data_IF_453177603780
#
_entry.id   IF_453177603780
#
_cell.length_a   1.000
_cell.length_b   1.000
_cell.length_c   1.000
_cell.angle_alpha   90.00
_cell.angle_beta   90.00
_cell.angle_gamma   90.00
#
_symmetry.space_group_name_H-M   'P 1'
#
loop_
_entity.id
_entity.type
_entity.pdbx_description
1 polymer ?
#
# COMPACT_ATOMS: atom_id res chain seq x y z
N UNK A 1 18.71 4.13 17.44
CA UNK A 1 19.62 3.24 16.78
C UNK A 1 19.67 1.90 16.97
N UNK A 2 19.58 1.10 15.99
CA UNK A 2 20.67 -0.44 15.97
C UNK A 2 20.44 -0.95 14.73
N UNK A 3 21.97 -1.91 14.60
CA UNK A 3 22.29 -2.26 13.57
C UNK A 3 21.02 -2.76 12.49
N UNK A 4 20.73 -2.23 11.07
CA UNK A 4 19.96 -3.51 10.49
C UNK A 4 20.19 -4.94 10.52
N UNK A 5 18.86 -5.63 10.56
CA UNK A 5 18.80 -7.08 10.53
C UNK A 5 18.82 -7.99 12.02
N UNK A 6 19.16 -6.85 12.87
CA UNK A 6 19.21 -7.39 14.57
C UNK A 6 18.01 -7.49 15.18
N UNK A 7 17.82 -8.02 15.98
CA UNK A 7 16.61 -8.55 16.95
C UNK A 7 16.72 -7.46 18.02
N UNK A 8 17.04 -6.47 18.59
CA UNK A 8 17.40 -4.90 18.82
C UNK A 8 16.72 -4.36 17.69
N UNK A 9 16.60 -4.05 16.77
CA UNK A 9 16.16 -3.05 15.85
C UNK A 9 14.71 -3.57 15.68
N UNK A 10 14.05 -5.04 16.24
CA UNK A 10 13.05 -5.51 15.45
C UNK A 10 11.94 -5.24 16.96
N UNK A 11 13.03 -5.50 17.85
CA UNK A 11 12.17 -5.11 19.51
C UNK A 11 11.63 -3.59 19.55
N UNK A 12 13.02 -2.97 18.88
CA UNK A 12 12.61 -1.38 18.73
C UNK A 12 11.12 -0.81 17.94
N UNK A 13 11.68 -1.41 17.20
CA UNK A 13 10.67 -1.39 16.07
C UNK A 13 9.09 -1.29 16.40
N UNK A 14 8.88 -2.39 17.10
CA UNK A 14 7.46 -3.14 17.66
C UNK A 14 7.19 -2.24 18.77
N UNK A 15 7.97 -2.07 19.62
CA UNK A 15 7.30 -0.99 20.65
C UNK A 15 7.18 0.67 19.99
N UNK A 16 7.86 0.97 19.08
CA UNK A 16 7.25 2.16 18.38
C UNK A 16 6.48 2.56 17.99
N UNK A 17 5.78 0.77 17.03
CA UNK A 17 4.16 0.72 16.62
C UNK A 17 3.20 0.45 17.59
N UNK A 18 3.52 0.74 18.90
CA UNK A 18 2.54 0.18 19.77
C UNK A 18 1.66 1.32 19.54
N UNK A 19 0.11 0.97 19.34
CA UNK A 19 -1.47 1.84 18.67
C UNK A 19 -0.80 2.69 18.01
N UNK A 20 -0.04 2.28 17.20
CA UNK A 20 0.21 3.50 15.95
C UNK A 20 0.62 2.28 14.03
N UNK A 21 -0.01 2.94 13.30
CA UNK A 21 0.46 2.56 11.80
C UNK A 21 1.57 2.50 11.10
N UNK A 22 2.46 3.37 11.87
CA UNK A 22 3.95 3.72 11.05
C UNK A 22 4.55 3.97 12.42
N UNK A 23 6.33 4.10 11.86
CA UNK A 23 7.05 4.50 13.20
C UNK A 23 8.34 4.85 12.45
N UNK A 24 8.89 5.94 12.77
CA UNK A 24 10.75 5.66 12.10
C UNK A 24 11.55 5.59 12.84
N UNK A 25 12.48 4.67 12.03
CA UNK A 25 13.58 4.07 12.35
C UNK A 25 14.93 4.78 12.26
N UNK A 26 15.57 5.30 13.81
CA UNK A 26 16.74 5.94 13.71
C UNK A 26 17.58 6.07 12.70
N UNK A 27 18.35 6.89 11.51
CA UNK A 27 19.49 6.68 10.75
C UNK A 27 18.65 5.48 9.89
N UNK A 28 17.58 4.93 9.23
CA UNK A 28 17.57 3.91 8.47
C UNK A 28 16.15 4.24 7.63
N UNK A 29 14.82 4.62 7.96
CA UNK A 29 13.88 4.72 7.24
C UNK A 29 12.43 4.54 8.10
N UNK A 30 11.50 4.43 7.33
CA UNK A 30 10.20 4.19 8.02
C UNK A 30 9.40 2.34 8.00
N UNK A 31 8.78 2.56 8.72
CA UNK A 31 7.75 1.30 8.69
C UNK A 31 6.76 1.63 8.59
N UNK A 32 5.67 0.73 8.01
CA UNK A 32 4.11 1.45 7.74
C UNK A 32 3.50 0.10 7.52
N UNK A 33 2.25 0.15 8.69
CA UNK A 33 1.60 -1.27 8.80
C UNK A 33 0.09 -0.80 8.30
N UNK A 34 -0.66 -1.83 7.33
CA UNK A 34 -2.20 -2.12 7.36
C UNK A 34 -2.56 -3.02 7.22
N UNK A 35 -4.03 -3.11 7.02
CA UNK A 35 -4.92 -4.13 7.04
C UNK A 35 -4.53 -4.96 5.67
N UNK A 36 -4.31 -4.44 4.50
CA UNK A 36 -3.85 -4.81 3.22
C UNK A 36 -2.31 -4.07 3.00
N UNK A 37 -1.76 -4.37 1.64
CA UNK A 37 -0.55 -4.21 1.30
C UNK A 37 -0.46 -2.52 0.22
N UNK A 38 -1.74 -2.40 0.49
CA UNK A 38 -2.37 -1.15 -0.72
C UNK A 38 -2.87 -0.10 0.68
N UNK A 39 -3.40 -0.87 1.48
CA UNK A 39 -3.00 0.05 2.79
C UNK A 39 -2.40 1.05 3.83
N UNK A 40 -1.03 -0.77 3.60
CA UNK A 40 -0.02 -0.14 4.02
C UNK A 40 1.07 1.03 3.60
N UNK A 41 1.11 0.55 1.81
CA UNK A 41 1.63 0.80 1.08
C UNK A 41 1.43 2.85 0.99
N UNK A 42 -0.20 2.93 1.23
CA UNK A 42 -0.80 4.35 1.11
C UNK A 42 -0.34 5.14 2.76
N UNK A 43 -0.17 4.36 3.27
CA UNK A 43 0.01 5.02 4.69
C UNK A 43 1.84 5.48 4.62
N UNK A 44 2.30 4.14 3.96
CA UNK A 44 3.73 4.98 4.09
C UNK A 44 4.14 6.16 3.44
N UNK A 45 3.38 6.34 1.95
CA UNK A 45 3.46 7.77 1.17
C UNK A 45 2.84 8.66 2.13
N UNK A 46 2.02 8.88 2.72
CA UNK A 46 1.15 9.77 4.13
C UNK A 46 2.19 10.42 4.98
N UNK A 47 2.92 9.21 5.15
CA UNK A 47 4.14 9.35 6.47
C UNK A 47 5.18 9.98 6.25
N UNK A 48 5.41 9.93 4.82
CA UNK A 48 6.72 10.48 4.13
C UNK A 48 6.55 11.69 3.72
N UNK A 49 4.79 12.31 3.07
CA UNK A 49 4.87 13.43 2.61
C UNK A 49 4.66 14.63 3.70
N UNK A 50 3.83 13.93 4.95
CA UNK A 50 4.11 14.59 6.28
C UNK A 50 5.57 14.88 6.88
N UNK A 51 6.30 13.91 6.81
CA UNK A 51 7.54 13.70 7.22
C UNK A 51 8.40 15.29 6.72
N UNK A 52 8.51 15.35 5.21
CA UNK A 52 8.60 16.47 4.31
C UNK A 52 7.98 17.69 4.62
N UNK A 53 6.78 17.93 4.98
CA UNK A 53 6.20 18.93 4.96
C UNK A 53 6.58 19.44 6.25
N UNK A 54 6.80 18.39 7.31
CA UNK A 54 7.33 18.75 8.97
C UNK A 54 8.86 19.30 8.25
N UNK A 55 10.18 19.10 8.01
CA UNK A 55 10.87 19.18 7.77
C UNK A 55 10.76 20.72 7.54
N UNK A 56 10.21 20.85 5.96
CA UNK A 56 9.96 22.33 5.23
C UNK A 56 9.38 23.17 6.06
N UNK A 57 8.62 22.84 7.05
CA UNK A 57 8.30 23.78 7.98
C UNK A 57 9.36 24.22 8.99
N UNK A 58 10.30 23.59 9.03
CA UNK A 58 11.33 23.77 10.66
C UNK A 58 12.25 24.74 9.38
N UNK A 59 12.09 24.63 8.26
CA UNK A 59 13.40 25.42 7.69
C UNK A 59 12.67 26.97 7.95
N UNK A 60 11.51 27.31 7.69
CA UNK A 60 10.82 28.44 7.69
C UNK A 60 10.44 29.19 9.39
N UNK A 61 10.91 28.52 10.31
CA UNK A 61 10.46 28.95 11.85
C UNK A 61 9.28 28.15 12.16
N UNK A 62 9.14 26.57 11.70
CA UNK A 62 8.46 26.00 12.29
C UNK A 62 7.19 25.76 12.47
N UNK A 63 6.46 24.31 12.73
CA UNK A 63 4.90 24.05 12.58
C UNK A 63 3.89 24.36 13.23
N UNK A 64 2.98 25.19 13.24
CA UNK A 64 2.09 24.97 14.40
C UNK A 64 1.44 23.56 14.57
N UNK A 65 2.04 23.16 15.39
CA UNK A 65 1.57 21.56 16.02
C UNK A 65 -0.11 21.75 16.62
N UNK A 66 -1.29 20.87 16.25
CA UNK A 66 -2.27 20.36 16.70
C UNK A 66 -1.92 20.06 18.23
N UNK A 67 -2.85 20.05 18.81
CA UNK A 67 -3.04 20.09 20.18
C UNK A 67 -3.72 18.33 20.53
N UNK A 68 -3.45 17.20 21.60
CA UNK A 68 -4.14 16.10 21.59
C UNK A 68 -5.66 16.23 21.38
N UNK A 69 -6.27 17.09 21.60
CA UNK A 69 -8.26 17.47 21.89
C UNK A 69 -8.30 17.83 19.90
N UNK A 70 -7.47 18.49 19.72
CA UNK A 70 -7.71 18.89 18.13
C UNK A 70 -6.90 17.53 17.10
N UNK A 71 -6.22 17.05 17.18
CA UNK A 71 -5.52 15.43 16.76
C UNK A 71 -7.26 14.36 17.17
N UNK A 72 -7.18 14.63 18.14
CA UNK A 72 -8.80 13.60 18.57
C UNK A 72 -9.75 14.04 17.77
N UNK A 73 -10.53 15.19 17.44
CA UNK A 73 -11.81 15.82 16.79
C UNK A 73 -11.21 15.62 15.25
N UNK A 74 -10.05 16.05 14.92
CA UNK A 74 -9.75 15.19 13.41
C UNK A 74 -9.34 13.68 13.08
N UNK A 75 -9.33 13.17 14.16
CA UNK A 75 -9.40 11.30 13.90
C UNK A 75 -11.25 10.90 13.84
N UNK A 76 -12.09 11.78 14.64
CA UNK A 76 -13.37 11.41 14.44
C UNK A 76 -13.72 11.82 13.26
N UNK A 77 -13.63 13.09 12.88
CA UNK A 77 -13.74 13.72 11.53
C UNK A 77 -13.15 12.68 10.09
N UNK A 78 -12.15 12.37 10.36
CA UNK A 78 -11.28 11.67 9.45
C UNK A 78 -11.96 9.92 9.07
N UNK A 79 -13.00 9.80 9.36
CA UNK A 79 -13.52 8.17 9.95
C UNK A 79 -14.36 7.75 8.07
N UNK A 80 -14.73 8.83 7.19
CA UNK A 80 -15.23 8.48 6.13
C UNK A 80 -13.63 9.05 4.64
N UNK A 81 -12.88 9.50 5.15
CA UNK A 81 -11.57 9.89 4.20
C UNK A 81 -10.35 9.38 4.41
N UNK A 82 -10.15 9.47 2.62
CA UNK A 82 -8.57 8.54 2.68
C UNK A 82 -9.10 6.75 2.03
N UNK A 83 -8.15 6.00 1.55
CA UNK A 83 -7.89 5.50 0.92
C UNK A 83 -9.24 4.01 2.37
N UNK A 84 -10.15 3.82 1.89
CA UNK A 84 -11.09 2.91 2.90
C UNK A 84 -10.63 1.37 2.00
N UNK A 85 -10.68 0.41 3.26
CA UNK A 85 -10.66 -0.95 2.86
C UNK A 85 -11.64 -1.41 2.50
N UNK A 86 -11.51 -2.12 1.05
CA UNK A 86 -13.09 -2.77 0.32
C UNK A 86 -14.12 -3.26 1.31
N UNK A 87 -15.12 -2.92 1.56
CA UNK A 87 -16.40 -3.14 2.33
C UNK A 87 -16.09 -4.81 1.42
N UNK A 88 -15.71 -5.86 2.40
CA UNK A 88 -15.49 -7.32 2.27
C UNK A 88 -16.49 -8.39 0.74
N UNK A 89 -16.49 -8.02 -0.01
CA UNK A 89 -16.76 -9.10 -0.74
C UNK A 89 -16.57 -10.46 -0.13
N UNK A 90 -16.83 -11.36 0.47
CA UNK A 90 -16.31 -12.68 0.81
C UNK A 90 -17.03 -13.32 -0.04
N UNK A 91 -16.35 -13.44 -1.64
CA UNK A 91 -16.64 -14.47 -2.47
C UNK A 91 -15.56 -15.03 -2.19
N UNK A 92 -15.17 -16.33 -1.72
CA UNK A 92 -14.18 -17.28 -2.61
C UNK A 92 -14.85 -17.85 -3.35
N UNK A 93 -13.90 -16.86 -4.95
CA UNK A 93 -14.54 -17.48 -6.12
C UNK A 93 -13.67 -19.14 -6.30
N UNK A 94 -14.30 -19.77 -5.68
CA UNK A 94 -13.96 -21.49 -6.02
C UNK A 94 -13.51 -21.68 -7.55
N UNK A 95 -12.02 -21.77 -8.06
CA UNK A 95 -11.98 -22.53 -9.16
C UNK A 95 -12.80 -23.51 -9.37
N UNK A 96 -13.60 -23.22 -10.35
CA UNK A 96 -14.81 -24.29 -11.43
C UNK A 96 -13.34 -24.75 -11.87
N UNK A 97 -13.52 -26.36 -11.95
CA UNK A 97 -12.44 -26.91 -13.09
C UNK A 97 -12.63 -26.60 -14.39
N UNK A 98 -11.85 -26.32 -15.46
CA UNK A 98 -11.86 -26.40 -16.86
C UNK A 98 -12.43 -27.60 -17.26
N UNK A 99 -12.92 -27.83 -18.17
CA UNK A 99 -13.38 -29.02 -19.42
C UNK A 99 -12.33 -29.36 -20.39
N UNK A 100 -12.05 -30.23 -20.95
CA UNK A 100 -10.41 -30.38 -21.51
C UNK A 100 -10.72 -29.90 -22.50
N UNK A 101 -9.72 -29.40 -23.75
CA UNK A 101 -9.59 -28.53 -24.67
C UNK A 101 -9.72 -29.89 -25.76
N UNK A 102 -10.76 -29.59 -26.66
CA UNK A 102 -11.37 -30.07 -28.10
C UNK A 102 -10.30 -29.87 -29.10
N UNK A 103 -9.94 -30.89 -29.89
CA UNK A 103 -8.65 -30.81 -30.47
C UNK A 103 -8.41 -30.33 -31.77
N UNK A 104 -7.77 -29.76 -32.41
CA UNK A 104 -6.85 -28.69 -33.17
C UNK A 104 -7.63 -29.47 -34.71
N UNK A 105 -8.02 -29.03 -35.92
CA UNK A 105 -8.56 -29.34 -37.11
C UNK A 105 -8.28 -28.05 -37.86
N UNK A 106 -6.90 -28.28 -38.52
CA UNK A 106 -6.13 -27.78 -39.18
C UNK A 106 -7.50 -27.41 -40.80
N UNK A 107 -7.81 -26.39 -40.69
CA UNK A 107 -8.35 -25.51 -42.07
C UNK A 107 -7.05 -25.23 -43.04
N UNK A 108 -7.15 -26.73 -44.23
CA UNK A 108 -6.10 -26.38 -45.11
C UNK A 108 -6.77 -25.29 -46.06
N UNK A 109 -6.42 -24.22 -46.53
CA UNK A 109 -7.01 -23.20 -47.65
C UNK A 109 -6.55 -23.99 -49.07
N UNK A 110 -7.29 -23.93 -49.34
CA UNK A 110 -7.30 -24.43 -51.26
C UNK A 110 -6.77 -23.37 -51.74
N UNK A 111 -5.24 -23.29 -52.74
CA UNK A 111 -5.04 -22.32 -53.97
C UNK A 111 -6.11 -21.92 -55.15
N UNK A 112 -6.56 -20.80 -55.11
CA UNK A 112 -6.73 -20.38 -56.59
C UNK A 112 -6.50 -19.11 -56.75
N UNK A 113 -5.92 -18.52 -57.89
CA UNK A 113 -5.25 -18.33 -59.27
C UNK A 113 -5.13 -16.78 -59.43
N UNK A 114 -3.91 -17.22 -60.14
CA UNK A 114 -4.05 -15.52 -60.82
C UNK A 114 -4.73 -15.03 -62.31
N UNK A 115 -4.77 -14.03 -62.28
CA UNK A 115 -3.56 -13.92 -63.37
C UNK A 115 -3.23 -12.12 -63.12
N UNK A 116 -2.23 -11.91 -64.33
CA UNK A 116 -1.35 -10.98 -64.61
C UNK A 116 -2.44 -9.76 -64.95
N UNK A 117 -1.82 -8.45 -64.99
CA UNK A 117 -1.22 -7.27 -65.36
C UNK A 117 -0.11 -6.59 -65.12
#
# INVERSE_FOLDING_TARGET
>A
YARYGTKELSLAAIRALEGRNGCLLANHGMIATGSSLEKAMWLAVELETIAKQYYMSLLIGGPVLLSEAQIAETREAFAGYGLQDAKGTSGRQSAAAQPPAAGNRRRTKARVGAPRA
#
